data_IF_664799560361
#
_entry.id   IF_664799560361
#
_cell.length_a   1.000
_cell.length_b   1.000
_cell.length_c   1.000
_cell.angle_alpha   90.00
_cell.angle_beta   90.00
_cell.angle_gamma   90.00
#
_symmetry.space_group_name_H-M   'P 1'
#
loop_
_entity.id
_entity.type
_entity.pdbx_description
1 polymer ?
#
# COMPACT_ATOMS: atom_id res chain seq x y z
N UNK A 1 24.08 1.19 -4.25
CA UNK A 1 22.52 1.31 -4.00
C UNK A 1 22.38 1.85 -5.45
N UNK A 2 21.24 1.28 -5.89
CA UNK A 2 20.62 1.93 -7.46
C UNK A 2 19.12 2.32 -6.77
N UNK A 3 19.01 3.93 -6.85
CA UNK A 3 17.90 4.33 -6.76
C UNK A 3 16.88 4.17 -8.13
N UNK A 4 16.30 2.37 -7.61
CA UNK A 4 15.15 2.02 -8.62
C UNK A 4 13.84 1.49 -7.87
N UNK A 5 13.21 1.60 -8.11
CA UNK A 5 11.81 0.73 -8.04
C UNK A 5 11.39 -0.44 -8.10
N UNK A 6 11.32 -1.63 -7.16
CA UNK A 6 12.02 -2.67 -7.42
C UNK A 6 10.58 -3.51 -7.97
N UNK A 7 9.38 -2.52 -8.00
CA UNK A 7 8.16 -2.57 -8.89
C UNK A 7 7.59 -2.50 -10.36
N UNK A 8 8.41 -1.43 -10.60
CA UNK A 8 8.41 -0.35 -11.80
C UNK A 8 9.21 0.21 -12.42
N UNK A 9 11.09 -0.45 -12.06
CA UNK A 9 11.81 -0.21 -12.61
C UNK A 9 12.07 1.10 -12.85
N UNK A 10 11.93 2.35 -12.40
CA UNK A 10 12.07 3.80 -12.65
C UNK A 10 13.06 4.04 -11.72
N UNK A 11 14.17 4.84 -12.37
CA UNK A 11 15.63 4.89 -12.04
C UNK A 11 15.45 6.50 -12.30
N UNK A 12 16.60 6.72 -11.58
CA UNK A 12 17.41 8.83 -11.49
C UNK A 12 17.00 8.80 -13.07
N UNK A 13 16.26 9.91 -13.75
CA UNK A 13 17.07 9.88 -15.20
C UNK A 13 17.98 11.93 -14.47
N UNK A 14 18.76 11.84 -16.24
CA UNK A 14 19.20 13.25 -16.19
C UNK A 14 18.41 14.08 -16.46
N UNK A 15 18.71 15.30 -15.82
CA UNK A 15 17.67 16.22 -15.92
C UNK A 15 18.71 17.66 -15.87
N UNK A 16 18.26 19.00 -16.16
CA UNK A 16 18.74 20.17 -16.35
C UNK A 16 17.82 21.00 -15.31
N UNK A 17 18.80 22.14 -14.49
CA UNK A 17 17.88 23.14 -13.80
C UNK A 17 18.55 24.21 -14.76
N UNK A 18 17.44 24.84 -15.03
CA UNK A 18 17.40 26.10 -15.99
C UNK A 18 17.13 26.82 -15.23
N UNK A 19 18.07 28.08 -15.34
CA UNK A 19 17.53 29.59 -14.75
C UNK A 19 16.79 30.51 -15.73
N UNK A 20 16.75 31.48 -15.25
CA UNK A 20 15.94 32.95 -15.99
C UNK A 20 17.00 32.93 -17.28
N UNK A 21 18.25 33.19 -16.91
CA UNK A 21 19.42 33.69 -18.19
C UNK A 21 19.24 32.18 -18.54
N UNK A 22 18.59 30.99 -18.64
CA UNK A 22 18.74 29.92 -19.64
C UNK A 22 19.84 28.94 -19.34
N UNK A 23 20.95 29.64 -17.94
CA UNK A 23 22.03 28.80 -17.61
C UNK A 23 21.68 27.36 -17.00
N UNK A 24 21.98 26.37 -18.00
CA UNK A 24 21.79 24.90 -17.67
C UNK A 24 22.74 24.16 -16.77
N UNK A 25 22.41 24.15 -15.45
CA UNK A 25 23.44 22.74 -14.62
C UNK A 25 22.97 21.70 -14.47
N UNK A 26 23.69 20.76 -14.15
CA UNK A 26 23.51 19.32 -14.34
C UNK A 26 22.45 18.86 -13.13
N UNK A 27 21.19 17.93 -13.32
CA UNK A 27 20.62 17.67 -12.31
C UNK A 27 20.11 16.28 -11.84
N UNK A 28 20.21 15.65 -11.03
CA UNK A 28 19.50 14.42 -10.84
C UNK A 28 18.29 14.64 -10.65
N UNK A 29 16.99 13.73 -11.73
CA UNK A 29 15.67 13.78 -10.77
C UNK A 29 15.79 12.57 -10.30
N UNK A 30 15.56 12.07 -9.56
CA UNK A 30 15.08 10.92 -8.45
C UNK A 30 13.77 10.69 -7.99
N UNK A 31 13.04 9.48 -8.32
CA UNK A 31 11.66 8.70 -8.37
C UNK A 31 11.37 9.08 -6.32
N UNK A 32 10.68 8.91 -5.94
CA UNK A 32 10.14 9.31 -4.60
C UNK A 32 9.97 8.05 -4.37
N UNK A 33 11.02 7.07 -3.62
CA UNK A 33 11.46 5.77 -3.42
C UNK A 33 11.22 5.73 -1.99
N UNK A 34 10.54 5.05 -1.52
CA UNK A 34 9.98 4.98 -0.07
C UNK A 34 10.21 3.57 0.15
N UNK A 35 10.50 3.01 1.37
CA UNK A 35 11.03 1.93 1.74
C UNK A 35 9.51 1.31 2.48
N UNK A 36 9.08 0.50 2.12
CA UNK A 36 7.72 -0.83 2.91
C UNK A 36 7.68 -1.90 3.06
N UNK A 37 7.28 -1.98 3.84
CA UNK A 37 7.19 -3.73 4.22
C UNK A 37 6.06 -4.24 3.71
N UNK A 38 6.39 -5.09 2.79
CA UNK A 38 5.60 -5.54 1.68
C UNK A 38 5.18 -7.24 1.88
N UNK A 39 4.03 -8.01 1.88
CA UNK A 39 3.99 -9.26 1.68
C UNK A 39 4.67 -9.80 0.36
N UNK A 40 5.41 -10.45 -0.09
CA UNK A 40 5.95 -10.71 -1.21
C UNK A 40 5.84 -11.91 -1.59
N UNK A 41 5.46 -13.28 -2.17
CA UNK A 41 5.63 -14.57 -2.09
C UNK A 41 5.24 -15.35 -0.88
N UNK A 42 4.26 -14.33 0.23
CA UNK A 42 3.98 -15.01 1.54
C UNK A 42 5.11 -14.58 2.51
N UNK A 43 6.16 -14.20 2.32
CA UNK A 43 7.53 -13.66 2.99
C UNK A 43 7.24 -12.13 3.39
N UNK A 44 7.42 -11.66 4.30
CA UNK A 44 7.32 -10.41 4.85
C UNK A 44 8.41 -9.48 4.62
N UNK A 45 9.33 -8.77 3.32
CA UNK A 45 10.46 -8.00 2.90
C UNK A 45 10.16 -6.96 2.61
N UNK A 46 11.54 -6.29 3.03
CA UNK A 46 11.83 -4.60 2.76
C UNK A 46 11.90 -4.37 1.61
N UNK A 47 10.85 -3.76 0.50
CA UNK A 47 11.36 -3.77 -0.76
C UNK A 47 11.20 -1.89 -0.74
N UNK A 48 11.92 -1.56 -1.64
CA UNK A 48 12.07 -0.20 -2.25
C UNK A 48 11.19 -0.04 -3.21
N UNK A 49 9.97 1.22 -3.21
CA UNK A 49 8.37 1.56 -3.94
C UNK A 49 8.71 2.82 -4.31
N UNK A 50 8.19 3.21 -5.09
CA UNK A 50 8.41 4.64 -5.87
C UNK A 50 6.51 5.29 -5.05
N UNK A 51 6.19 6.48 -4.82
CA UNK A 51 5.15 6.53 -4.52
C UNK A 51 3.82 6.42 -5.06
N UNK A 52 3.87 6.61 -6.51
CA UNK A 52 3.28 5.90 -7.79
C UNK A 52 2.60 4.43 -7.52
N UNK A 53 3.45 3.49 -7.18
CA UNK A 53 3.42 1.91 -7.02
C UNK A 53 2.28 2.01 -5.89
N UNK A 54 3.03 2.72 -4.90
CA UNK A 54 2.00 2.58 -3.36
C UNK A 54 0.75 2.97 -3.67
N UNK A 55 0.55 3.96 -4.18
CA UNK A 55 -0.61 4.99 -4.60
C UNK A 55 -1.80 3.89 -4.93
N UNK A 56 -1.08 3.36 -6.43
CA UNK A 56 -1.72 2.47 -7.26
C UNK A 56 -2.30 1.15 -6.58
N UNK A 57 -2.05 1.19 -5.10
CA UNK A 57 -2.24 -0.29 -4.17
C UNK A 57 -1.46 -1.64 -5.07
N UNK A 58 -0.61 -1.09 -5.95
CA UNK A 58 0.19 -2.43 -6.54
C UNK A 58 0.88 -3.11 -4.98
N UNK A 59 1.11 -2.73 -3.87
CA UNK A 59 1.90 -3.34 -2.45
C UNK A 59 1.43 -3.27 -1.88
N UNK A 60 0.53 -4.78 -1.57
CA UNK A 60 0.56 -5.48 -0.29
C UNK A 60 0.94 -4.85 1.13
N UNK A 61 0.58 -3.57 1.50
CA UNK A 61 1.70 -3.33 2.86
C UNK A 61 0.77 -4.32 3.93
N UNK A 62 1.82 -4.84 4.63
CA UNK A 62 1.39 -5.82 6.34
C UNK A 62 1.16 -4.48 6.80
N UNK A 63 -0.11 -4.18 7.02
CA UNK A 63 -0.50 -3.50 8.07
C UNK A 63 -0.72 -4.46 9.93
N UNK A 64 0.11 -3.44 10.36
CA UNK A 64 -0.35 -4.26 12.00
C UNK A 64 -1.32 -4.29 12.32
N UNK A 65 -2.81 -5.02 12.12
CA UNK A 65 -3.74 -5.23 12.79
C UNK A 65 -3.83 -5.48 14.50
N UNK A 66 -3.67 -4.22 14.88
CA UNK A 66 -3.36 -4.40 16.35
C UNK A 66 -4.82 -5.14 16.62
N UNK A 67 -4.37 -6.83 17.73
CA UNK A 67 -5.70 -8.22 17.54
C UNK A 67 -7.00 -7.14 18.30
N UNK A 68 -6.86 -6.00 18.83
CA UNK A 68 -8.09 -5.69 18.98
C UNK A 68 -9.02 -5.61 18.05
N UNK A 69 -8.68 -5.72 17.09
CA UNK A 69 -9.54 -5.17 16.00
C UNK A 69 -10.24 -6.50 15.66
N UNK A 70 -9.59 -7.57 15.13
CA UNK A 70 -9.52 -9.10 15.18
C UNK A 70 -10.89 -9.47 16.08
N UNK A 71 -10.32 -9.37 17.00
CA UNK A 71 -11.57 -9.63 18.32
C UNK A 71 -12.79 -9.20 18.05
N UNK A 72 -13.01 -7.79 17.66
CA UNK A 72 -14.37 -6.95 17.57
C UNK A 72 -15.32 -7.46 15.68
N UNK A 73 -14.44 -7.70 14.89
CA UNK A 73 -15.11 -8.06 13.51
C UNK A 73 -15.14 -9.64 13.53
N UNK A 74 -14.79 -10.53 14.86
CA UNK A 74 -15.39 -11.81 15.00
C UNK A 74 -17.00 -11.99 15.74
N UNK A 75 -16.84 -10.88 16.72
CA UNK A 75 -18.21 -10.51 17.50
C UNK A 75 -19.30 -10.24 16.37
N UNK A 76 -18.97 -9.26 15.44
CA UNK A 76 -20.48 -8.76 14.67
C UNK A 76 -20.94 -9.60 13.84
N UNK A 77 -20.02 -11.07 12.75
CA UNK A 77 -20.61 -12.03 12.64
C UNK A 77 -21.44 -12.84 12.96
N UNK A 78 -21.43 -13.15 14.68
CA UNK A 78 -22.30 -13.70 15.13
C UNK A 78 -23.10 -13.31 15.88
N UNK A 79 -23.52 -11.92 15.51
CA UNK A 79 -24.64 -11.19 15.61
C UNK A 79 -25.69 -10.69 14.50
N UNK A 80 -25.00 -10.35 13.43
CA UNK A 80 -25.67 -10.58 12.19
C UNK A 80 -26.10 -12.27 11.70
N UNK A 81 -25.58 -12.83 11.79
CA UNK A 81 -26.10 -14.72 12.21
C UNK A 81 -27.52 -14.80 12.86
N UNK A 82 -27.72 -14.64 14.21
CA UNK A 82 -29.16 -14.77 15.26
C UNK A 82 -29.94 -13.49 14.91
N UNK A 83 -29.58 -12.22 14.27
CA UNK A 83 -30.48 -12.08 13.78
C UNK A 83 -31.24 -12.55 12.57
N UNK A 84 -30.46 -13.05 11.47
CA UNK A 84 -31.03 -13.84 10.25
C UNK A 84 -31.89 -15.15 11.21
N UNK A 85 -31.20 -15.31 11.65
CA UNK A 85 -31.91 -16.94 12.55
C UNK A 85 -33.62 -16.37 13.08
N UNK A 86 -34.05 -14.94 13.83
CA UNK A 86 -34.75 -14.84 14.23
C UNK A 86 -35.75 -14.04 13.55
N UNK A 87 -35.65 -13.71 12.50
CA UNK A 87 -36.26 -13.14 11.62
C UNK A 87 -37.38 -14.08 10.91
N UNK A 88 -36.24 -15.55 10.60
CA UNK A 88 -36.88 -16.74 9.85
C UNK A 88 -37.99 -17.55 10.48
N UNK A 89 -37.77 -17.38 12.24
CA UNK A 89 -38.59 -17.80 13.18
C UNK A 89 -39.80 -17.17 13.11
N UNK A 90 -40.04 -15.87 12.75
CA UNK A 90 -41.13 -14.96 12.96
C UNK A 90 -41.66 -15.09 11.83
N UNK A 91 -41.09 -15.18 10.57
CA UNK A 91 -41.68 -15.60 9.30
C UNK A 91 -42.72 -17.26 8.99
N UNK A 92 -42.33 -18.02 9.94
CA UNK A 92 -42.83 -19.22 10.01
C UNK A 92 -44.35 -19.23 10.83
N UNK A 93 -45.01 -18.22 11.29
CA UNK A 93 -45.67 -18.85 11.95
C UNK A 93 -47.27 -17.23 11.30
#
# INVERSE_FOLDING_TARGET
MAYRCDLCGKSRQKAHKVSHSNIKTRKWQEPNLQSVRASVDGQTKRIRVCTRCIRSGKVVKVVKIDKATEAAQAAQTVQAAKAVQAAKAVSAA
#
